data_IF_854726135842
#
_entry.id   IF_854726135842
#
_cell.length_a   1.000
_cell.length_b   1.000
_cell.length_c   1.000
_cell.angle_alpha   90.00
_cell.angle_beta   90.00
_cell.angle_gamma   90.00
#
_symmetry.space_group_name_H-M   'P 1'
#
loop_
_entity.id
_entity.type
_entity.pdbx_description
1 polymer ?
#
# COMPACT_ATOMS: atom_id res chain seq x y z
N UNK A 1 -9.81 -5.67 -3.45
CA UNK A 1 -8.73 -5.22 -3.11
C UNK A 1 -7.39 -6.23 -2.63
N UNK A 2 -8.32 -6.72 -1.33
CA UNK A 2 -7.42 -7.77 -0.57
C UNK A 2 -6.80 -9.19 -2.03
N UNK A 3 -7.62 -9.29 -2.88
CA UNK A 3 -6.56 -10.23 -3.90
C UNK A 3 -5.59 -9.90 -4.78
N UNK A 4 -6.33 -8.01 -5.03
CA UNK A 4 -4.74 -7.28 -6.17
C UNK A 4 -3.91 -6.94 -4.96
N UNK A 5 -4.05 -6.18 -4.20
CA UNK A 5 -2.93 -5.52 -3.36
C UNK A 5 -2.17 -6.29 -2.40
N UNK A 6 -3.10 -7.32 -1.44
CA UNK A 6 -2.53 -8.52 -0.64
C UNK A 6 -2.17 -9.71 -1.33
N UNK A 7 -2.72 -10.19 -2.79
CA UNK A 7 -2.16 -11.13 -3.43
C UNK A 7 -2.69 -12.27 -2.72
N UNK A 8 -3.86 -12.25 -2.12
CA UNK A 8 -4.48 -13.63 -1.83
C UNK A 8 -5.90 -13.77 -2.01
N UNK A 9 -5.88 -15.17 -2.46
CA UNK A 9 -7.03 -15.69 -3.07
C UNK A 9 -8.43 -16.80 -2.83
N UNK A 10 -9.55 -16.89 -2.00
CA UNK A 10 -9.74 -18.02 -1.80
C UNK A 10 -10.76 -17.75 -2.29
N UNK A 11 -11.63 -19.38 -1.29
CA UNK A 11 -13.42 -19.23 -2.15
C UNK A 11 -14.54 -18.50 -1.31
N UNK A 12 -13.92 -17.70 -0.08
CA UNK A 12 -14.71 -16.56 0.26
C UNK A 12 -13.56 -15.69 1.21
N UNK A 13 -14.66 -14.77 1.35
CA UNK A 13 -13.79 -13.51 1.84
C UNK A 13 -13.45 -13.54 3.36
N UNK A 14 -14.17 -14.52 3.88
CA UNK A 14 -13.69 -14.71 5.65
C UNK A 14 -12.09 -15.16 5.46
N UNK A 15 -12.21 -16.49 4.49
CA UNK A 15 -10.98 -17.10 4.29
C UNK A 15 -10.34 -16.08 4.18
N UNK A 16 -10.33 -14.69 2.86
CA UNK A 16 -8.81 -14.43 2.78
C UNK A 16 -8.82 -13.05 3.57
N UNK A 17 -9.52 -12.20 4.52
CA UNK A 17 -9.50 -11.66 6.33
C UNK A 17 -8.56 -12.53 6.94
N UNK A 18 -9.20 -14.19 7.08
CA UNK A 18 -8.22 -14.46 8.18
C UNK A 18 -7.10 -14.89 7.60
N UNK A 19 -6.91 -14.95 5.77
CA UNK A 19 -5.12 -15.21 5.71
C UNK A 19 -4.51 -13.71 6.06
N UNK A 20 -5.37 -12.48 6.17
CA UNK A 20 -4.87 -11.61 6.05
C UNK A 20 -4.12 -11.09 7.20
N UNK A 21 -5.18 -11.50 8.60
CA UNK A 21 -4.54 -11.53 9.63
C UNK A 21 -3.94 -12.10 9.86
N UNK A 22 -3.35 -13.71 9.65
CA UNK A 22 -2.10 -14.06 9.47
C UNK A 22 -0.69 -13.31 9.07
N UNK A 23 -0.98 -12.83 8.25
CA UNK A 23 0.10 -11.63 7.44
C UNK A 23 0.20 -10.76 8.03
N UNK A 24 -0.08 -9.92 8.76
CA UNK A 24 0.09 -8.93 9.92
C UNK A 24 0.44 -9.74 11.22
N UNK A 25 0.07 -10.34 11.50
CA UNK A 25 0.94 -10.66 12.75
C UNK A 25 2.04 -11.88 12.81
N UNK A 26 2.59 -12.29 11.55
CA UNK A 26 3.11 -12.76 10.83
C UNK A 26 4.89 -11.60 10.55
N UNK A 27 4.26 -10.21 10.57
CA UNK A 27 5.08 -8.98 9.81
C UNK A 27 5.15 -9.39 8.79
N UNK A 28 4.05 -9.99 7.80
CA UNK A 28 4.48 -10.44 6.39
C UNK A 28 3.61 -9.72 5.29
N UNK A 29 2.58 -8.69 6.11
CA UNK A 29 1.85 -7.94 4.92
C UNK A 29 2.32 -6.85 4.37
N UNK A 30 1.78 -6.54 3.59
CA UNK A 30 2.41 -5.53 2.81
C UNK A 30 2.06 -4.25 3.58
N UNK A 31 2.65 -3.30 2.80
CA UNK A 31 2.96 -1.65 4.18
C UNK A 31 1.49 -0.91 3.52
N UNK A 32 1.03 -0.89 5.06
CA UNK A 32 -0.03 0.06 4.53
C UNK A 32 -1.45 -0.89 5.08
N UNK A 33 -1.30 -2.54 5.11
CA UNK A 33 -2.04 -2.96 5.95
C UNK A 33 -2.02 -3.38 7.08
N UNK A 34 -3.05 -2.83 8.49
CA UNK A 34 -3.03 -2.57 9.63
C UNK A 34 -3.68 -3.48 10.10
N UNK A 35 -4.05 -3.91 11.24
CA UNK A 35 -4.83 -4.90 12.00
C UNK A 35 -6.57 -3.97 12.04
N UNK A 36 -6.18 -2.80 12.46
CA UNK A 36 -7.01 -2.23 12.51
C UNK A 36 -8.36 -1.95 10.99
N UNK A 37 -7.67 -2.02 9.94
CA UNK A 37 -7.92 -1.75 9.04
C UNK A 37 -8.95 -3.11 8.41
N UNK A 38 -8.07 -4.55 9.22
CA UNK A 38 -8.82 -5.92 8.91
C UNK A 38 -9.87 -6.22 9.24
N UNK A 39 -10.14 -5.62 11.22
CA UNK A 39 -11.27 -5.82 11.83
C UNK A 39 -12.26 -4.58 10.88
N UNK A 40 -11.78 -3.26 10.40
CA UNK A 40 -12.67 -2.95 9.80
C UNK A 40 -13.57 -3.27 8.68
N UNK A 41 -12.87 -3.74 8.14
CA UNK A 41 -13.47 -5.10 6.91
C UNK A 41 -14.23 -6.23 7.15
N UNK A 42 -13.65 -6.62 8.04
CA UNK A 42 -14.16 -8.37 8.85
C UNK A 42 -15.71 -7.52 9.68
N UNK A 43 -15.94 -6.44 10.32
CA UNK A 43 -17.15 -5.34 10.61
C UNK A 43 -18.27 -5.18 9.71
N UNK A 44 -17.07 -4.72 8.52
CA UNK A 44 -18.34 -4.20 7.26
C UNK A 44 -18.60 -5.51 6.52
N UNK A 45 -18.21 -6.59 6.64
CA UNK A 45 -18.52 -7.70 5.90
C UNK A 45 -19.66 -8.39 7.09
N UNK A 46 -19.33 -8.72 8.57
CA UNK A 46 -20.34 -9.03 9.33
C UNK A 46 -21.42 -8.18 9.35
N UNK A 47 -21.49 -7.37 8.95
CA UNK A 47 -22.90 -5.84 9.70
C UNK A 47 -23.99 -6.83 8.53
N UNK A 48 -25.00 -6.75 9.36
CA UNK A 48 -26.13 -6.48 8.97
C UNK A 48 -26.47 -7.78 7.64
N UNK A 49 -27.47 -6.52 6.47
CA UNK A 49 -27.99 -7.44 5.36
C UNK A 49 -27.30 -7.68 4.18
N UNK A 50 -25.75 -6.25 3.94
CA UNK A 50 -24.81 -6.69 3.12
C UNK A 50 -23.98 -7.97 3.24
N UNK A 51 -24.06 -8.04 4.17
CA UNK A 51 -22.61 -9.48 4.71
C UNK A 51 -23.60 -10.77 4.28
N UNK A 52 -24.64 -11.10 4.75
CA UNK A 52 -25.35 -12.31 3.62
C UNK A 52 -25.29 -12.61 2.49
N UNK A 53 -25.05 -11.02 1.61
CA UNK A 53 -25.35 -11.02 0.36
C UNK A 53 -23.65 -11.32 -0.26
N UNK A 54 -22.78 -11.20 0.76
CA UNK A 54 -21.20 -11.06 0.15
C UNK A 54 -20.89 -12.83 0.29
N UNK A 55 -21.75 -13.50 0.82
CA UNK A 55 -21.31 -14.97 1.33
C UNK A 55 -22.09 -15.72 -0.13
N UNK A 56 -22.22 -17.28 0.27
CA UNK A 56 -22.54 -17.66 -1.06
C UNK A 56 -23.81 -17.74 -0.89
N UNK A 57 -24.97 -17.86 -0.14
CA UNK A 57 -25.87 -18.26 -0.15
C UNK A 57 -27.19 -16.77 -0.37
N UNK A 58 -26.94 -17.25 -1.78
CA UNK A 58 -27.79 -15.70 -2.75
C UNK A 58 -28.98 -15.86 -3.05
N UNK A 59 -30.04 -16.77 -2.07
CA UNK A 59 -31.22 -16.82 -2.06
C UNK A 59 -32.37 -16.19 -0.91
N UNK A 60 -31.27 -15.36 -0.59
CA UNK A 60 -32.05 -14.04 0.40
C UNK A 60 -31.76 -13.09 0.25
N UNK A 61 -33.14 -12.43 -0.40
CA UNK A 61 -33.27 -11.13 -0.15
C UNK A 61 -33.49 -10.12 0.96
N UNK A 62 -32.52 -9.78 1.22
CA UNK A 62 -32.49 -9.14 2.54
C UNK A 62 -32.37 -7.35 2.09
N UNK A 63 -33.40 -6.68 2.58
CA UNK A 63 -33.23 -4.87 2.67
C UNK A 63 -32.34 -4.74 2.85
N UNK A 64 -31.05 -4.11 2.18
CA UNK A 64 -29.55 -3.24 2.70
C UNK A 64 -30.23 -1.74 3.62
N UNK A 65 -29.61 -1.96 4.71
CA UNK A 65 -30.53 -0.32 4.72
C UNK A 65 -28.93 1.02 4.41
N UNK A 66 -29.74 1.91 3.85
CA UNK A 66 -28.56 3.03 3.40
C UNK A 66 -27.42 3.00 4.32
N UNK A 67 -27.08 2.85 5.68
CA UNK A 67 -26.55 3.07 6.72
C UNK A 67 -25.11 2.23 6.53
N UNK A 68 -25.68 0.95 5.77
CA UNK A 68 -24.82 0.19 5.80
C UNK A 68 -24.39 0.15 4.61
N UNK A 69 -24.97 0.29 3.69
CA UNK A 69 -24.51 0.61 2.45
C UNK A 69 -23.28 2.28 2.32
N UNK A 70 -23.49 3.21 2.80
CA UNK A 70 -22.79 4.52 3.33
C UNK A 70 -21.50 3.80 4.18
N UNK A 71 -21.66 3.08 4.62
CA UNK A 71 -20.25 2.39 5.63
C UNK A 71 -19.34 1.71 4.66
N UNK A 72 -20.07 0.58 4.04
CA UNK A 72 -19.20 0.04 3.22
C UNK A 72 -18.63 0.99 2.27
N UNK A 73 -19.25 1.74 1.68
CA UNK A 73 -18.72 3.26 0.22
C UNK A 73 -17.47 3.39 0.92
N UNK A 74 -17.56 4.25 2.96
CA UNK A 74 -16.54 4.84 3.25
C UNK A 74 -15.24 3.99 3.50
N UNK A 75 -15.82 2.71 3.91
CA UNK A 75 -14.77 2.01 4.03
C UNK A 75 -13.70 1.76 2.75
N UNK A 76 -14.37 1.45 1.34
CA UNK A 76 -13.77 1.54 -0.03
C UNK A 76 -12.71 2.40 -0.02
N UNK A 77 -13.48 3.69 -0.04
CA UNK A 77 -12.49 5.29 -0.18
C UNK A 77 -11.57 5.40 0.53
N UNK A 78 -11.30 4.48 2.00
CA UNK A 78 -10.19 4.83 2.90
C UNK A 78 -9.56 3.50 2.30
N UNK A 79 -9.39 2.48 1.96
CA UNK A 79 -8.86 1.23 2.00
C UNK A 79 -8.24 2.26 -0.07
N UNK A 80 -8.84 2.83 -0.67
CA UNK A 80 -8.32 3.20 -1.84
C UNK A 80 -7.21 4.01 -1.45
N UNK A 81 -7.20 5.27 -1.02
CA UNK A 81 -6.40 6.35 -0.13
C UNK A 81 -5.15 5.45 0.55
N UNK A 82 -5.39 5.00 1.38
CA UNK A 82 -4.26 4.28 1.97
C UNK A 82 -3.58 2.90 1.60
N UNK A 83 -4.33 2.10 0.98
CA UNK A 83 -3.41 0.87 0.16
C UNK A 83 -2.87 1.42 -1.09
N UNK A 84 -3.24 2.42 -2.06
CA UNK A 84 -3.18 2.57 -3.59
C UNK A 84 -2.66 3.85 -3.28
N UNK A 85 -2.93 4.83 -3.04
CA UNK A 85 -2.64 6.22 -3.53
C UNK A 85 -1.82 6.83 -2.22
N UNK A 86 -1.73 6.31 -1.12
CA UNK A 86 -0.61 6.53 -0.50
C UNK A 86 1.27 5.74 -0.75
N UNK A 87 0.10 4.23 -1.13
CA UNK A 87 1.48 3.57 -1.36
C UNK A 87 2.41 4.23 -2.71
N UNK A 88 1.50 4.43 -3.75
CA UNK A 88 2.30 4.89 -5.25
C UNK A 88 2.74 6.78 -4.40
N UNK A 89 2.42 7.69 -3.41
CA UNK A 89 2.78 8.52 -3.14
C UNK A 89 4.44 8.37 -2.29
N UNK A 90 4.27 7.41 -1.85
CA UNK A 90 5.28 6.91 -1.21
C UNK A 90 6.55 6.75 -2.09
N UNK A 91 6.52 5.83 -2.95
CA UNK A 91 7.51 5.42 -3.89
C UNK A 91 7.47 6.84 -4.80
N UNK A 92 6.94 7.54 -5.31
CA UNK A 92 7.43 9.00 -6.03
C UNK A 92 8.16 9.85 -5.39
N UNK A 93 7.97 9.96 -4.02
CA UNK A 93 8.90 10.42 -3.36
C UNK A 93 10.28 9.91 -2.74
N UNK A 94 10.31 8.70 -2.59
CA UNK A 94 11.33 7.70 -2.32
C UNK A 94 12.50 7.91 -3.80
N UNK A 95 11.56 7.76 -4.87
CA UNK A 95 12.39 7.66 -5.96
C UNK A 95 12.87 9.25 -6.45
N UNK A 96 11.96 10.21 -6.43
CA UNK A 96 12.84 11.59 -6.33
C UNK A 96 14.07 11.90 -5.22
N UNK A 97 14.09 11.26 -3.84
CA UNK A 97 14.84 11.45 -3.23
C UNK A 97 16.23 10.51 -3.86
N UNK A 98 16.15 9.22 -4.05
CA UNK A 98 17.14 8.44 -5.18
C UNK A 98 18.02 9.14 -6.19
N UNK A 99 16.55 9.93 -6.95
CA UNK A 99 17.21 11.00 -8.31
C UNK A 99 18.44 11.91 -7.76
N UNK A 100 17.57 12.56 -6.81
CA UNK A 100 18.60 13.75 -6.24
C UNK A 100 20.50 12.93 -5.82
N UNK A 101 19.70 12.34 -4.93
CA UNK A 101 21.10 11.54 -4.48
C UNK A 101 22.14 10.99 -5.53
N UNK A 102 21.41 10.68 -7.21
CA UNK A 102 22.70 9.78 -8.05
C UNK A 102 22.92 11.06 -8.92
N UNK A 103 21.85 12.32 -8.98
CA UNK A 103 22.79 13.20 -9.77
C UNK A 103 23.57 13.93 -8.99
N UNK A 104 23.47 14.29 -7.44
CA UNK A 104 24.53 14.64 -6.67
C UNK A 104 25.73 13.99 -6.79
N UNK A 105 25.94 12.92 -6.55
CA UNK A 105 27.35 11.59 -6.68
C UNK A 105 28.02 11.87 -8.05
N UNK A 106 27.18 12.05 -9.09
CA UNK A 106 27.52 12.25 -10.78
C UNK A 106 28.46 13.33 -10.42
N UNK A 107 27.52 14.70 -10.01
CA UNK A 107 28.17 15.73 -10.01
C UNK A 107 29.71 15.63 -9.19
N UNK A 108 29.50 15.32 -8.32
CA UNK A 108 30.54 15.09 -7.22
C UNK A 108 31.72 14.29 -7.85
N UNK A 109 31.61 12.91 -8.37
CA UNK A 109 32.44 12.87 -9.33
C UNK A 109 33.27 12.97 -10.33
N UNK A 110 32.62 13.83 -11.43
CA UNK A 110 32.76 14.89 -11.76
C UNK A 110 33.89 15.49 -11.84
N UNK A 111 33.73 16.37 -10.62
CA UNK A 111 34.32 17.10 -10.24
C UNK A 111 35.56 17.18 -9.59
N UNK A 112 35.68 15.75 -9.39
CA UNK A 112 36.94 15.29 -8.17
C UNK A 112 37.58 14.83 -9.81
N UNK A 113 37.01 14.39 -10.67
CA UNK A 113 37.48 13.74 -12.22
C UNK A 113 38.57 14.96 -12.48
N UNK A 114 37.47 16.08 -12.37
CA UNK A 114 38.60 17.04 -13.06
C UNK A 114 39.84 17.53 -12.43
N UNK A 115 39.75 17.75 -10.79
CA UNK A 115 40.31 18.45 -10.32
C UNK A 115 41.61 16.76 -10.23
N UNK A 116 41.50 16.12 -10.18
CA UNK A 116 43.00 15.09 -10.46
C UNK A 116 43.66 15.38 -11.73
N UNK A 117 43.26 16.06 -12.94
CA UNK A 117 43.47 16.44 -14.15
C UNK A 117 43.90 17.64 -14.07
N UNK A 118 44.11 18.62 -12.98
CA UNK A 118 45.29 19.62 -13.31
C UNK A 118 46.57 19.17 -13.11
N UNK A 119 47.16 19.95 -13.69
CA UNK A 119 48.44 19.39 -13.62
C UNK A 119 49.20 20.60 -12.31
N UNK A 120 50.70 19.58 -11.32
CA UNK A 120 50.62 20.68 -10.19
C UNK A 120 51.36 22.06 -10.91
N UNK A 121 50.95 22.86 -10.05
CA UNK A 121 51.79 23.85 -10.41
C UNK A 121 53.31 23.98 -10.45
N UNK A 122 54.28 24.03 -11.18
CA UNK A 122 55.49 24.19 -11.50
C UNK A 122 55.92 25.01 -10.11
N UNK A 123 56.74 24.63 -9.51
CA UNK A 123 57.26 25.93 -8.34
C UNK A 123 58.56 26.07 -9.22
N UNK A 124 57.83 27.01 -9.31
CA UNK A 124 59.27 28.16 -9.85
C UNK A 124 60.20 28.46 -8.65
N UNK A 125 61.60 28.74 -9.11
CA UNK A 125 62.08 28.73 -8.61
C UNK A 125 62.81 30.10 -7.42
#
# INVERSE_FOLDING_TARGET
MIRDFCKITKGRLVDEISTLRELVDNGAAPAGVTSETIEAIDHVRSIGNIGAHMEKDINLIVPVDPDEAQALIELIEMLFDEWYVARRSRQDRLERISQIGTEKKQVIADARTSQKALPTPDTAT
#
